data_IF_660578295622
#
_entry.id   IF_660578295622
#
_cell.length_a   1.000
_cell.length_b   1.000
_cell.length_c   1.000
_cell.angle_alpha   90.00
_cell.angle_beta   90.00
_cell.angle_gamma   90.00
#
_symmetry.space_group_name_H-M   'P 1'
#
loop_
_entity.id
_entity.type
_entity.pdbx_description
1 polymer ?
#
# COMPACT_ATOMS: atom_id res chain seq x y z
N UNK A 1 1.84 -0.49 2.44
CA UNK A 1 1.90 1.01 2.28
C UNK A 1 0.31 1.24 2.83
N UNK A 2 0.59 2.61 3.66
CA UNK A 2 -0.54 3.17 4.23
C UNK A 2 -0.54 4.50 4.50
N UNK A 3 -1.50 5.08 5.72
CA UNK A 3 -1.77 6.78 5.63
C UNK A 3 -0.23 7.42 6.40
N UNK A 4 0.46 6.61 6.72
CA UNK A 4 1.91 7.14 7.36
C UNK A 4 2.42 7.37 6.29
N UNK A 5 2.85 7.07 5.30
CA UNK A 5 4.00 6.58 4.39
C UNK A 5 3.35 7.20 2.63
N UNK A 6 2.01 8.18 2.80
CA UNK A 6 2.02 8.72 1.39
C UNK A 6 2.51 9.96 1.35
N UNK A 7 2.59 10.12 -0.05
CA UNK A 7 3.30 11.17 -0.60
C UNK A 7 5.21 10.76 -0.93
N UNK A 8 5.11 11.22 -2.02
CA UNK A 8 6.36 10.95 -3.07
C UNK A 8 7.37 10.77 -1.80
N UNK A 9 7.76 12.27 -1.05
CA UNK A 9 8.92 12.30 -0.28
C UNK A 9 8.85 11.25 0.64
N UNK A 10 7.85 10.80 1.56
CA UNK A 10 7.96 10.04 2.50
C UNK A 10 8.06 8.37 1.61
N UNK A 11 7.46 8.32 -0.01
CA UNK A 11 8.18 7.44 -0.32
C UNK A 11 9.78 7.34 -0.55
N UNK A 12 10.16 8.15 -1.36
CA UNK A 12 11.35 8.51 -1.42
C UNK A 12 12.17 8.24 -0.56
N UNK A 13 12.10 8.16 0.67
CA UNK A 13 12.87 8.01 2.24
C UNK A 13 13.01 6.68 2.27
N UNK A 14 11.73 5.86 2.13
CA UNK A 14 11.45 4.16 2.42
C UNK A 14 12.50 3.32 1.36
N UNK A 15 12.75 3.85 -0.26
CA UNK A 15 13.47 3.71 -0.72
C UNK A 15 14.48 3.79 -0.39
N UNK A 16 15.35 5.46 -0.57
CA UNK A 16 16.58 5.16 0.42
C UNK A 16 16.84 4.52 1.68
N UNK A 17 16.14 3.94 2.03
CA UNK A 17 16.53 3.19 3.25
C UNK A 17 16.34 2.01 3.61
N UNK A 18 15.87 1.44 1.92
CA UNK A 18 16.03 0.28 1.67
C UNK A 18 14.64 -0.86 1.56
N UNK A 19 13.75 0.24 1.45
CA UNK A 19 12.90 -0.97 0.54
C UNK A 19 12.66 -1.41 -0.68
N UNK A 20 12.82 -2.49 -0.82
CA UNK A 20 12.63 -3.40 -1.81
C UNK A 20 11.08 -3.63 -2.52
N UNK A 21 9.92 -3.91 -2.06
CA UNK A 21 8.76 -4.56 -2.41
C UNK A 21 8.12 -3.59 -1.43
N UNK A 22 6.89 -2.85 -2.61
CA UNK A 22 5.91 -1.80 -2.14
C UNK A 22 4.19 -3.08 -1.95
N UNK A 23 4.25 -3.44 -0.94
CA UNK A 23 2.75 -3.76 -0.37
C UNK A 23 1.37 -3.30 -0.47
N UNK A 24 0.75 -3.61 -1.70
CA UNK A 24 -0.91 -2.79 -1.25
C UNK A 24 -1.56 -4.05 -0.58
N UNK A 25 -2.28 -3.89 0.61
CA UNK A 25 -3.26 -4.32 1.10
C UNK A 25 -4.56 -3.71 0.26
N UNK A 26 -5.18 -4.60 -0.41
CA UNK A 26 -6.41 -4.48 -1.02
C UNK A 26 -7.73 -4.75 0.03
N UNK A 27 -7.67 -5.31 1.29
CA UNK A 27 -8.70 -5.56 2.19
C UNK A 27 -9.30 -3.77 2.95
N UNK A 28 -8.17 -2.93 2.51
CA UNK A 28 -8.43 -1.80 3.23
C UNK A 28 -8.06 -0.31 1.82
N UNK A 29 -7.11 -0.60 0.67
CA UNK A 29 -6.81 0.39 -0.02
C UNK A 29 -8.13 0.70 -1.38
N UNK A 30 -8.20 1.35 -1.80
CA UNK A 30 -8.77 1.86 -3.17
C UNK A 30 -8.46 2.01 -4.36
N UNK A 31 -8.82 1.29 -5.54
CA UNK A 31 -8.38 1.51 -6.68
C UNK A 31 -7.55 2.84 -6.65
N UNK A 32 -8.10 4.24 -6.55
CA UNK A 32 -7.52 5.26 -7.04
C UNK A 32 -6.24 5.38 -5.94
N UNK A 33 -6.30 5.61 -4.66
CA UNK A 33 -4.87 5.79 -3.80
C UNK A 33 -3.72 4.59 -3.99
N UNK A 34 -4.22 3.55 -4.78
CA UNK A 34 -3.21 2.44 -5.17
C UNK A 34 -2.78 2.70 -6.13
N UNK A 35 -3.50 3.15 -7.15
CA UNK A 35 -2.78 3.83 -8.38
C UNK A 35 -2.02 4.69 -8.82
N UNK A 36 -2.49 5.96 -7.68
CA UNK A 36 -1.50 7.02 -7.28
C UNK A 36 -0.41 6.56 -6.65
N UNK A 37 0.01 6.05 -6.18
CA UNK A 37 0.87 5.02 -5.25
C UNK A 37 1.78 4.44 -6.35
N UNK A 38 1.02 3.88 -6.83
CA UNK A 38 1.77 2.45 -7.85
C UNK A 38 2.53 3.94 -8.97
N UNK A 39 2.22 4.62 -9.47
CA UNK A 39 2.49 5.91 -10.71
C UNK A 39 4.15 6.89 -9.53
N UNK A 40 3.69 6.69 -8.15
CA UNK A 40 4.66 7.74 -7.71
C UNK A 40 6.02 6.68 -7.52
N UNK A 41 5.76 5.27 -7.09
CA UNK A 41 6.63 4.24 -6.99
C UNK A 41 7.41 4.08 -8.58
N UNK A 42 6.75 4.12 -9.68
CA UNK A 42 7.08 4.27 -10.71
C UNK A 42 8.15 5.04 -11.43
N UNK A 43 8.20 7.06 -10.75
CA UNK A 43 8.29 7.99 -11.27
C UNK A 43 9.49 7.78 -9.97
N UNK A 44 9.43 7.60 -9.04
CA UNK A 44 10.63 7.56 -7.78
C UNK A 44 11.82 6.51 -8.24
N UNK A 45 11.56 4.91 -8.80
CA UNK A 45 11.67 4.00 -9.61
C UNK A 45 12.79 4.82 -10.68
N UNK A 46 12.69 5.63 -11.71
CA UNK A 46 13.04 6.45 -12.70
C UNK A 46 14.11 7.87 -12.47
N UNK A 47 13.48 8.15 -11.21
CA UNK A 47 14.35 9.44 -10.70
C UNK A 47 15.51 8.47 -9.48
N UNK A 48 15.46 8.31 -9.11
CA UNK A 48 16.67 7.58 -8.69
C UNK A 48 17.52 6.00 -8.64
N UNK A 49 17.40 5.69 -9.88
CA UNK A 49 17.57 4.42 -10.48
C UNK A 49 17.33 3.23 -9.53
N UNK A 50 16.31 2.87 -9.15
CA UNK A 50 16.00 1.88 -8.49
C UNK A 50 14.96 0.90 -8.53
N UNK A 51 14.98 -0.27 -8.40
CA UNK A 51 13.70 -0.73 -9.02
C UNK A 51 13.21 -1.56 -8.40
N UNK A 52 12.16 -1.03 -7.04
CA UNK A 52 11.33 -1.33 -6.37
C UNK A 52 9.88 -1.94 -6.73
N UNK A 53 9.89 -3.58 -6.37
CA UNK A 53 8.61 -4.20 -7.10
C UNK A 53 7.32 -3.69 -5.93
N UNK A 54 6.22 -3.69 -7.00
CA UNK A 54 4.78 -3.43 -6.20
C UNK A 54 4.30 -5.18 -6.21
N UNK A 55 3.39 -5.29 -5.37
CA UNK A 55 2.98 -6.33 -4.35
C UNK A 55 1.19 -6.18 -4.09
N UNK A 56 0.67 -7.07 -4.98
CA UNK A 56 -0.95 -6.70 -4.59
C UNK A 56 -1.02 -8.02 -4.00
N UNK A 57 -1.56 -7.49 -2.57
CA UNK A 57 -2.15 -8.46 -1.33
C UNK A 57 -3.57 -8.54 -1.41
N UNK A 58 -4.60 -9.37 -2.35
CA UNK A 58 -5.79 -9.90 -1.98
C UNK A 58 -6.43 -9.84 -0.55
N UNK A 59 -7.52 -9.49 -0.15
CA UNK A 59 -8.55 -9.64 0.69
C UNK A 59 -8.57 -11.75 1.00
N UNK A 60 -8.89 -12.08 -0.46
CA UNK A 60 -9.20 -13.36 0.08
C UNK A 60 -10.57 -13.83 0.71
N UNK A 61 -10.76 -15.14 0.86
CA UNK A 61 -12.23 -15.35 1.47
C UNK A 61 -12.01 -15.73 2.91
N UNK A 62 -12.79 -15.18 3.65
CA UNK A 62 -13.17 -14.83 5.41
C UNK A 62 -14.28 -15.17 5.70
N UNK A 63 -14.42 -15.76 6.83
CA UNK A 63 -15.39 -16.31 7.69
C UNK A 63 -15.15 -14.83 8.95
N UNK A 64 -16.51 -14.53 8.93
CA UNK A 64 -16.55 -13.47 9.70
C UNK A 64 -18.16 -13.32 10.45
N UNK A 65 -18.41 -13.12 11.84
CA UNK A 65 -19.63 -12.76 12.77
C UNK A 65 -20.25 -12.10 12.72
N UNK A 66 -21.33 -11.55 12.51
CA UNK A 66 -22.18 -10.16 13.05
C UNK A 66 -22.20 -9.24 14.25
N UNK A 67 -22.65 -8.41 14.21
CA UNK A 67 -23.28 -7.88 15.21
C UNK A 67 -23.74 -8.56 16.15
N UNK A 68 -23.30 -8.70 17.76
CA UNK A 68 -24.27 -8.86 18.71
C UNK A 68 -25.39 -8.06 18.91
N UNK A 69 -26.61 -8.82 19.60
CA UNK A 69 -27.65 -8.02 20.62
C UNK A 69 -26.88 -7.94 21.32
N UNK A 70 -26.96 -6.33 21.83
CA UNK A 70 -26.48 -5.85 22.98
C UNK A 70 -27.99 -6.46 24.15
N UNK A 71 -26.84 -6.79 25.27
CA UNK A 71 -28.00 -7.12 26.45
C UNK A 71 -28.13 -6.20 27.43
N UNK A 72 -29.71 -6.87 27.31
CA UNK A 72 -31.01 -5.80 27.98
C UNK A 72 -30.85 -5.57 29.11
#
# INVERSE_FOLDING_TARGET
>A
LGPACQGKEALKQLIKNGLNVARFNFSHATYENSEKILREIKEINQELNTYVATMLDTKGPEIRTHNFVKPV
#
